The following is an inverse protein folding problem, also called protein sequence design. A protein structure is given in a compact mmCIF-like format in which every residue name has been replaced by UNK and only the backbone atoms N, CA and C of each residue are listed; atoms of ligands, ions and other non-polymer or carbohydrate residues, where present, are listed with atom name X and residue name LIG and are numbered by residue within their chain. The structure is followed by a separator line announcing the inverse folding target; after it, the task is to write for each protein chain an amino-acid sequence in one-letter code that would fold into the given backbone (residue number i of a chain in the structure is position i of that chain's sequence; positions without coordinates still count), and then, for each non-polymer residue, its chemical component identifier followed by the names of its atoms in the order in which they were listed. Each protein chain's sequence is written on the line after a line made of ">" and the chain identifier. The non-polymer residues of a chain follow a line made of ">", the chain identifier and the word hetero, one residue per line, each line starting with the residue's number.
data_IF_347887146329
#
_entry.id   IF_347887146329
#
_cell.length_a   1.000
_cell.length_b   1.000
_cell.length_c   1.000
_cell.angle_alpha   90.00
_cell.angle_beta   90.00
_cell.angle_gamma   90.00
#
_symmetry.space_group_name_H-M   'P 1'
#
loop_
_entity.id
_entity.type
_entity.pdbx_description
1 polymer ?
#
# COMPACT_ATOMS: atom_id res chain seq x y z
N UNK A 1 -21.97 -15.94 -5.73
CA UNK A 1 -22.91 -17.05 -6.89
C UNK A 1 -22.60 -18.28 -5.62
N UNK A 2 -23.85 -18.59 -5.44
CA UNK A 2 -23.56 -19.82 -4.37
C UNK A 2 -24.32 -21.07 -5.68
N UNK A 3 -23.04 -21.42 -6.00
CA UNK A 3 -23.31 -22.68 -7.15
C UNK A 3 -22.73 -24.35 -6.52
N UNK A 4 -22.44 -24.41 -5.37
CA UNK A 4 -21.75 -25.50 -4.60
C UNK A 4 -23.06 -26.18 -4.07
N UNK A 5 -23.96 -25.75 -3.75
CA UNK A 5 -25.03 -26.46 -3.03
C UNK A 5 -26.19 -26.71 -3.44
N UNK A 6 -27.08 -27.75 -4.21
CA UNK A 6 -28.42 -28.24 -4.60
C UNK A 6 -28.84 -28.30 -5.69
N UNK A 7 -27.63 -28.15 -6.75
CA UNK A 7 -27.95 -28.03 -8.43
C UNK A 7 -27.57 -29.39 -8.45
N UNK A 8 -28.36 -29.90 -9.29
CA UNK A 8 -28.19 -31.25 -10.24
C UNK A 8 -27.73 -31.23 -10.92
N UNK A 9 -25.75 -31.42 -10.97
CA UNK A 9 -25.43 -31.34 -12.81
C UNK A 9 -25.36 -32.71 -12.87
N UNK A 10 -25.43 -33.29 -14.23
CA UNK A 10 -25.72 -34.83 -14.37
C UNK A 10 -23.95 -35.06 -15.36
N UNK A 11 -23.40 -34.22 -16.01
CA UNK A 11 -21.90 -34.03 -16.75
C UNK A 11 -20.88 -33.15 -16.17
N UNK A 12 -20.46 -33.27 -15.26
CA UNK A 12 -18.95 -32.57 -14.81
C UNK A 12 -18.29 -33.35 -14.59
N UNK A 13 -17.54 -33.46 -15.53
CA UNK A 13 -16.03 -34.00 -16.21
C UNK A 13 -15.02 -33.43 -15.31
N UNK A 14 -14.67 -31.92 -15.20
CA UNK A 14 -13.73 -31.91 -14.55
C UNK A 14 -14.21 -30.48 -13.61
N UNK A 15 -13.57 -30.67 -12.36
CA UNK A 15 -13.80 -29.79 -11.38
C UNK A 15 -12.63 -28.98 -11.02
N UNK A 16 -12.25 -27.88 -11.16
CA UNK A 16 -11.38 -26.97 -10.70
C UNK A 16 -11.03 -26.14 -9.61
N UNK A 17 -10.83 -26.32 -7.92
CA UNK A 17 -10.82 -25.76 -7.20
C UNK A 17 -9.66 -24.49 -6.93
N UNK A 18 -9.61 -23.35 -6.47
CA UNK A 18 -8.27 -22.77 -6.50
C UNK A 18 -8.91 -21.70 -5.06
N UNK A 19 -7.87 -21.82 -4.37
CA UNK A 19 -8.04 -21.18 -2.74
C UNK A 19 -8.35 -22.09 -1.70
N UNK A 20 -9.09 -21.79 -0.18
CA UNK A 20 -9.23 -22.14 0.47
C UNK A 20 -10.63 -22.59 0.46
N UNK A 21 -11.33 -23.62 1.00
CA UNK A 21 -12.35 -23.74 0.98
C UNK A 21 -12.90 -24.82 2.10
N UNK A 22 -14.12 -24.93 3.24
CA UNK A 22 -14.60 -26.13 3.88
C UNK A 22 -14.36 -27.53 3.46
N UNK A 23 -13.52 -28.45 3.64
CA UNK A 23 -13.18 -29.53 3.31
C UNK A 23 -14.75 -30.49 2.79
N UNK A 24 -15.72 -30.20 3.64
CA UNK A 24 -16.98 -30.90 2.96
C UNK A 24 -17.65 -30.06 1.93
N UNK A 25 -17.53 -28.85 2.16
CA UNK A 25 -17.73 -28.07 0.54
C UNK A 25 -17.31 -28.98 -0.41
N UNK A 26 -15.62 -28.89 -0.01
CA UNK A 26 -14.61 -29.00 -1.57
C UNK A 26 -15.31 -30.38 -2.05
N UNK A 27 -15.33 -31.12 -0.82
CA UNK A 27 -15.77 -32.94 -1.57
C UNK A 27 -17.21 -32.65 -1.97
N UNK A 28 -18.25 -32.32 -1.93
CA UNK A 28 -19.41 -32.04 -2.47
C UNK A 28 -19.55 -31.73 -4.12
N UNK A 29 -18.52 -30.67 -4.24
CA UNK A 29 -18.55 -30.00 -5.36
C UNK A 29 -17.24 -31.00 -5.85
N UNK A 30 -16.19 -31.94 -5.57
CA UNK A 30 -15.39 -32.69 -6.25
C UNK A 30 -16.34 -34.09 -6.36
N UNK A 31 -17.16 -35.01 -5.67
CA UNK A 31 -17.93 -35.66 -5.74
C UNK A 31 -18.42 -35.70 -7.15
N UNK A 32 -19.46 -34.49 -7.91
CA UNK A 32 -19.98 -33.83 -8.56
C UNK A 32 -19.64 -34.63 -10.21
N UNK A 33 -17.82 -34.96 -9.40
CA UNK A 33 -17.43 -35.04 -11.58
C UNK A 33 -17.55 -36.71 -11.29
N UNK A 34 -17.34 -37.14 -12.69
CA UNK A 34 -17.39 -38.54 -12.78
C UNK A 34 -19.03 -39.60 -12.47
N UNK A 35 -19.49 -38.81 -12.04
CA UNK A 35 -21.13 -39.16 -11.46
C UNK A 35 -21.54 -39.66 -13.18
N UNK A 36 -21.89 -41.31 -12.96
CA UNK A 36 -22.73 -42.46 -14.10
C UNK A 36 -21.21 -43.07 -15.00
N UNK A 37 -20.17 -43.02 -14.05
CA UNK A 37 -19.24 -44.00 -14.64
C UNK A 37 -18.08 -43.58 -15.54
N UNK A 38 -18.37 -42.55 -15.73
CA UNK A 38 -17.27 -41.54 -16.63
C UNK A 38 -16.42 -41.33 -15.56
N UNK A 39 -15.06 -41.20 -16.73
CA UNK A 39 -13.65 -40.64 -15.28
C UNK A 39 -13.68 -39.05 -15.35
N UNK A 40 -13.48 -38.59 -14.03
CA UNK A 40 -13.68 -37.44 -13.09
C UNK A 40 -12.66 -37.14 -12.93
N UNK A 41 -11.93 -35.54 -13.32
CA UNK A 41 -10.53 -35.32 -13.02
C UNK A 41 -10.84 -33.74 -12.07
N UNK A 42 -10.49 -34.06 -10.48
CA UNK A 42 -10.12 -32.84 -9.80
C UNK A 42 -9.00 -32.20 -9.62
N UNK A 43 -8.98 -30.91 -9.71
CA UNK A 43 -7.58 -30.02 -9.44
C UNK A 43 -8.28 -29.38 -8.54
N UNK A 44 -7.42 -29.40 -7.04
CA UNK A 44 -7.03 -28.47 -6.01
C UNK A 44 -5.79 -27.55 -6.41
N UNK A 45 -6.32 -26.30 -6.71
CA UNK A 45 -4.39 -25.08 -6.38
C UNK A 45 -5.07 -24.65 -4.80
N UNK A 46 -3.94 -25.50 -4.27
CA UNK A 46 -4.02 -24.76 -2.24
C UNK A 46 -2.80 -24.09 -2.89
N UNK A 47 -2.28 -22.63 -1.84
CA UNK A 47 -1.52 -21.86 -1.40
C UNK A 47 -0.47 -22.80 -0.69
N UNK A 48 1.04 -23.04 -1.49
CA UNK A 48 1.74 -23.63 -0.92
C UNK A 48 2.25 -23.61 0.39
N UNK A 49 1.97 -21.68 1.20
CA UNK A 49 2.31 -20.88 2.42
C UNK A 49 1.17 -20.25 2.57
N UNK A 50 0.47 -20.31 3.98
CA UNK A 50 -0.76 -19.36 4.21
C UNK A 50 -0.13 -18.62 4.93
N UNK A 51 -0.74 -17.24 4.86
CA UNK A 51 -0.57 -16.33 6.10
C UNK A 51 -1.57 -16.68 7.14
N UNK A 52 -0.48 -16.58 8.78
CA UNK A 52 -2.14 -16.66 9.70
C UNK A 52 -2.87 -18.77 9.90
N UNK A 53 -1.69 -18.78 9.03
CA UNK A 53 -2.50 -20.45 8.71
C UNK A 53 -1.21 -21.59 9.06
N UNK A 54 -1.69 -22.88 9.37
CA UNK A 54 -0.44 -23.59 9.23
C UNK A 54 -0.45 -24.72 8.28
N UNK A 55 0.83 -24.84 8.08
CA UNK A 55 1.54 -24.54 7.05
C UNK A 55 2.30 -25.99 6.87
N UNK A 56 2.06 -26.68 8.08
CA UNK A 56 3.69 -28.32 8.40
C UNK A 56 2.61 -28.84 9.09
N UNK A 57 2.88 -30.17 9.03
CA UNK A 57 1.84 -31.22 10.12
C UNK A 57 2.69 -30.67 11.60
N UNK A 58 3.21 -30.26 11.86
CA UNK A 58 4.00 -30.26 13.14
C UNK A 58 2.93 -28.57 13.95
N UNK A 59 2.59 -28.04 12.94
CA UNK A 59 1.75 -26.87 13.42
C UNK A 59 0.59 -27.26 14.43
N UNK A 60 -0.18 -28.66 14.06
CA UNK A 60 -0.97 -28.83 14.81
C UNK A 60 -0.46 -29.82 15.77
N UNK A 61 -1.41 -29.02 17.03
CA UNK A 61 -0.87 -29.48 18.58
C UNK A 61 -1.82 -30.92 18.91
N UNK A 62 -3.47 -30.36 18.23
CA UNK A 62 -4.39 -31.36 18.65
C UNK A 62 -5.04 -31.66 17.06
N UNK A 63 -4.29 -33.42 16.78
CA UNK A 63 -4.64 -33.54 15.29
C UNK A 63 -6.16 -34.21 15.19
N UNK A 64 -6.85 -34.50 16.23
CA UNK A 64 -8.17 -34.93 16.19
C UNK A 64 -9.14 -34.13 16.36
N UNK A 65 -8.60 -32.81 17.20
CA UNK A 65 -9.72 -32.02 17.49
C UNK A 65 -8.81 -30.96 16.60
N UNK A 66 -9.86 -30.39 15.46
CA UNK A 66 -9.68 -29.55 14.87
C UNK A 66 -11.24 -28.35 14.60
N UNK A 67 -10.42 -26.99 14.53
CA UNK A 67 -11.36 -26.32 14.57
C UNK A 67 -11.75 -25.83 12.74
N UNK A 68 -12.44 -25.54 12.08
CA UNK A 68 -12.72 -25.16 11.05
C UNK A 68 -11.89 -24.50 9.83
N UNK A 69 -10.87 -24.11 10.58
CA UNK A 69 -9.71 -23.29 9.73
C UNK A 69 -8.42 -24.22 9.89
N UNK A 70 -8.30 -25.40 11.06
CA UNK A 70 -7.49 -26.31 10.82
C UNK A 70 -7.64 -27.64 10.12
N UNK A 71 -9.30 -27.72 9.52
CA UNK A 71 -9.56 -28.45 8.82
C UNK A 71 -9.40 -28.27 7.38
N UNK A 72 -8.91 -26.85 7.23
CA UNK A 72 -8.98 -26.19 5.88
C UNK A 72 -7.46 -26.24 5.72
N UNK A 73 -6.56 -25.65 6.42
CA UNK A 73 -5.09 -26.28 6.78
C UNK A 73 -4.87 -27.77 6.18
N UNK A 74 -5.35 -28.58 7.07
CA UNK A 74 -4.77 -29.79 7.06
C UNK A 74 -4.93 -30.59 5.68
N UNK A 75 -6.41 -30.12 5.37
CA UNK A 75 -6.54 -30.47 3.57
C UNK A 75 -5.59 -30.29 2.75
N UNK A 76 -4.94 -28.89 2.80
CA UNK A 76 -3.80 -28.52 1.86
C UNK A 76 -2.63 -29.34 2.22
N UNK A 77 -2.26 -29.94 3.56
CA UNK A 77 -1.03 -30.71 3.77
C UNK A 77 -0.88 -32.00 4.22
N UNK A 78 -2.08 -32.78 4.06
CA UNK A 78 -2.35 -34.12 5.01
C UNK A 78 -1.30 -34.68 3.79
N UNK A 79 -0.93 -35.83 4.30
CA UNK A 79 -0.13 -36.96 3.55
C UNK A 79 -0.92 -37.86 2.75
N UNK A 80 -1.76 -38.16 3.96
CA UNK A 80 -3.44 -39.30 3.65
C UNK A 80 -3.88 -39.52 2.12
N UNK A 81 -4.16 -40.54 1.88
CA UNK A 81 -5.35 -40.48 0.39
C UNK A 81 -6.55 -39.59 0.81
N UNK A 82 -6.58 -38.46 -0.20
CA UNK A 82 -7.91 -38.04 -0.59
C UNK A 82 -9.01 -38.50 0.08
N UNK A 83 -9.54 -39.29 -0.62
CA UNK A 83 -10.75 -40.17 -0.35
C UNK A 83 -11.32 -40.86 0.83
N UNK A 84 -9.90 -41.15 1.94
CA UNK A 84 -9.78 -41.72 3.35
C UNK A 84 -10.00 -40.44 4.09
N UNK A 85 -9.12 -39.50 3.75
CA UNK A 85 -9.54 -37.54 4.27
C UNK A 85 -10.64 -37.24 4.54
N UNK A 86 -11.73 -37.43 3.60
CA UNK A 86 -12.70 -36.74 3.13
C UNK A 86 -13.87 -37.91 3.94
N UNK A 87 -13.33 -39.42 4.14
CA UNK A 87 -14.29 -40.32 4.33
C UNK A 87 -14.01 -39.67 6.32
N UNK A 88 -13.28 -39.99 6.60
CA UNK A 88 -12.95 -39.42 7.79
C UNK A 88 -13.29 -38.24 8.46
N UNK A 89 -13.24 -36.92 7.58
CA UNK A 89 -13.94 -35.78 7.79
C UNK A 89 -15.40 -35.70 8.27
N UNK A 90 -15.83 -36.20 7.02
CA UNK A 90 -17.67 -36.44 7.41
C UNK A 90 -18.06 -37.30 8.45
N UNK A 91 -17.12 -38.12 8.70
CA UNK A 91 -17.66 -38.98 9.70
C UNK A 91 -17.70 -38.34 11.23
N UNK A 92 -16.27 -37.87 11.68
CA UNK A 92 -15.45 -37.49 12.99
C UNK A 92 -15.05 -36.35 13.11
N UNK A 93 -15.27 -35.58 11.97
CA UNK A 93 -14.89 -33.80 12.01
C UNK A 93 -13.59 -33.27 11.90
N UNK A 94 -12.70 -34.36 11.39
CA UNK A 94 -11.42 -33.87 11.24
C UNK A 94 -10.38 -34.01 10.00
N UNK A 95 -9.62 -33.52 9.28
CA UNK A 95 -8.58 -34.12 8.73
C UNK A 95 -7.63 -34.53 9.00
N UNK A 96 -6.85 -35.93 8.75
CA UNK A 96 -5.89 -36.69 9.29
C UNK A 96 -4.84 -36.48 8.79
N UNK A 97 -3.68 -36.28 9.51
CA UNK A 97 -2.43 -36.16 9.28
C UNK A 97 -1.05 -36.77 9.25
N UNK A 98 -1.36 -37.86 9.32
CA UNK A 98 -0.58 -38.95 9.41
C UNK A 98 -1.16 -40.15 8.70
N UNK A 99 -0.56 -41.00 8.54
CA UNK A 99 -0.77 -42.59 7.97
C UNK A 99 -1.06 -43.59 8.88
N UNK A 100 0.03 -43.15 10.37
CA UNK A 100 -0.30 -44.03 11.28
C UNK A 100 -1.39 -43.69 12.27
N UNK A 101 -2.58 -42.75 11.65
CA UNK A 101 -3.71 -42.36 12.70
C UNK A 101 -4.34 -43.82 12.26
N UNK A 102 -5.05 -44.40 13.61
CA UNK A 102 -6.33 -45.75 13.88
C UNK A 102 -7.31 -45.67 13.19
N UNK A 103 -7.77 -44.16 12.80
CA UNK A 103 -8.88 -44.26 12.18
C UNK A 103 -8.85 -43.99 10.48
N UNK A 104 -7.69 -43.99 9.74
CA UNK A 104 -6.94 -44.27 8.48
C UNK A 104 -7.05 -45.49 8.52
N UNK A 105 -6.01 -45.93 9.07
CA UNK A 105 -5.80 -47.88 9.26
C UNK A 105 -7.19 -48.68 9.23
N UNK A 106 -8.15 -47.53 10.16
CA UNK A 106 -10.03 -48.74 10.09
C UNK A 106 -10.49 -48.57 8.53
N UNK A 107 -10.63 -47.23 8.04
CA UNK A 107 -11.18 -46.72 7.11
C UNK A 107 -10.15 -47.38 5.80
N UNK A 108 -9.18 -47.57 5.59
CA UNK A 108 -8.48 -48.19 4.57
C UNK A 108 -9.05 -49.46 4.51
N UNK A 109 -8.72 -50.47 5.72
CA UNK A 109 -9.36 -52.34 5.79
C UNK A 109 -10.57 -52.21 6.09
N UNK A 110 -11.75 -51.00 5.99
CA UNK A 110 -12.79 -51.06 5.36
C UNK A 110 -13.05 -50.59 3.87
N UNK A 111 -12.57 -50.22 2.97
CA UNK A 111 -12.53 -49.39 1.60
C UNK A 111 -11.91 -50.84 1.11
N UNK A 112 -10.55 -51.39 1.75
CA UNK A 112 -10.58 -53.18 1.02
C UNK A 112 -11.35 -54.24 1.33
N UNK A 113 -12.36 -54.20 2.48
CA UNK A 113 -13.25 -55.35 2.41
C UNK A 113 -14.38 -55.05 1.56
N UNK A 114 -15.14 -53.78 1.06
CA UNK A 114 -15.69 -53.51 0.60
C UNK A 114 -15.60 -53.56 -1.02
N UNK A 115 -14.21 -53.91 -1.31
CA UNK A 115 -13.81 -54.26 -3.00
C UNK A 115 -13.69 -53.11 -3.34
N UNK A 116 -12.93 -51.42 -2.74
CA UNK A 116 -12.96 -49.90 -3.22
C UNK A 116 -11.63 -50.26 -4.25
N UNK A 117 -12.00 -50.12 -5.46
CA UNK A 117 -10.92 -49.60 -6.57
C UNK A 117 -9.88 -49.02 -5.88
N UNK A 118 -8.32 -48.68 -6.07
CA UNK A 118 -7.13 -48.39 -5.76
C UNK A 118 -7.30 -46.67 -6.13
N UNK A 119 -6.96 -46.12 -5.67
CA UNK A 119 -6.79 -44.36 -5.30
C UNK A 119 -6.11 -43.62 -5.99
N UNK A 120 -6.71 -43.20 -7.10
CA UNK A 120 -5.76 -42.34 -8.01
C UNK A 120 -5.32 -40.78 -7.73
N UNK A 121 -5.75 -40.55 -6.40
CA UNK A 121 -5.09 -39.32 -5.70
C UNK A 121 -3.53 -38.81 -5.67
N UNK A 122 -3.74 -37.86 -5.61
CA UNK A 122 -1.76 -37.13 -5.99
C UNK A 122 -1.22 -37.22 -4.69
N UNK A 123 -1.45 -37.98 -3.10
CA UNK A 123 -1.03 -38.67 -2.41
C UNK A 123 -1.09 -40.11 -2.47
N UNK A 124 -1.59 -40.65 -3.32
CA UNK A 124 -1.34 -42.73 -3.45
C UNK A 124 -0.75 -42.60 -4.70
N UNK A 125 -1.15 -41.65 -5.75
CA UNK A 125 -0.10 -41.99 -6.72
C UNK A 125 0.38 -40.08 -7.10
N UNK A 126 1.94 -40.59 -7.16
CA UNK A 126 2.67 -39.07 -7.31
C UNK A 126 2.32 -38.75 -8.87
N UNK A 127 2.58 -37.05 -9.30
CA UNK A 127 2.15 -36.94 -10.50
C UNK A 127 3.59 -36.32 -10.58
N UNK A 128 4.51 -36.56 -11.74
CA UNK A 128 5.44 -35.90 -12.38
C UNK A 128 5.37 -34.92 -12.44
N UNK A 129 6.23 -33.32 -12.27
CA UNK A 129 6.06 -32.13 -12.68
C UNK A 129 5.54 -32.13 -14.29
N UNK A 130 6.09 -32.79 -15.29
CA UNK A 130 5.94 -32.98 -16.64
C UNK A 130 4.66 -33.45 -16.98
N UNK A 131 3.88 -34.54 -16.14
CA UNK A 131 2.18 -34.65 -16.07
C UNK A 131 1.49 -33.78 -15.38
N UNK A 132 2.17 -33.05 -14.82
CA UNK A 132 1.08 -32.04 -14.19
C UNK A 132 1.21 -30.40 -15.35
N UNK A 133 2.07 -30.32 -15.66
CA UNK A 133 2.35 -29.67 -16.56
C UNK A 133 1.70 -29.58 -18.12
N UNK A 134 1.39 -30.32 -18.70
CA UNK A 134 0.72 -31.22 -19.66
C UNK A 134 -0.82 -31.17 -19.61
N UNK A 135 -1.26 -30.89 -17.91
CA UNK A 135 -2.69 -30.80 -18.13
C UNK A 135 -3.33 -29.16 -18.61
N UNK A 136 -2.94 -29.05 -18.92
CA UNK A 136 -2.90 -27.40 -19.70
C UNK A 136 -3.63 -28.41 -21.35
N UNK A 137 -2.84 -28.75 -21.70
CA UNK A 137 -3.58 -29.75 -23.02
C UNK A 137 -4.76 -30.73 -22.99
N UNK A 138 -5.37 -31.12 -22.37
CA UNK A 138 -6.74 -31.89 -21.85
C UNK A 138 -7.80 -30.77 -22.77
N UNK A 139 -8.18 -32.03 -23.12
CA UNK A 139 -9.43 -31.55 -24.19
C UNK A 139 -10.94 -32.25 -24.38
N UNK A 140 -11.67 -32.35 -24.69
CA UNK A 140 -13.11 -33.06 -24.59
C UNK A 140 -12.51 -34.48 -25.37
N UNK A 141 -12.03 -35.03 -26.27
CA UNK A 141 -11.20 -35.60 -27.10
C UNK A 141 -10.23 -36.78 -26.04
N UNK A 142 -9.15 -36.31 -25.41
CA UNK A 142 -7.98 -36.61 -25.42
C UNK A 142 -8.78 -37.02 -23.39
N UNK A 143 -9.65 -36.45 -22.52
CA UNK A 143 -10.30 -36.30 -21.39
C UNK A 143 -9.65 -37.91 -20.84
N UNK A 144 -10.18 -38.81 -21.08
CA UNK A 144 -10.74 -40.38 -20.73
C UNK A 144 -8.84 -40.96 -20.67
N UNK A 145 -7.95 -40.52 -21.67
CA UNK A 145 -6.96 -41.14 -21.63
C UNK A 145 -6.18 -40.18 -20.66
N UNK A 146 -6.39 -39.00 -20.60
CA UNK A 146 -5.24 -38.24 -19.75
C UNK A 146 -5.68 -38.71 -18.44
N UNK A 147 -6.75 -38.98 -17.88
CA UNK A 147 -7.00 -39.18 -16.85
C UNK A 147 -6.14 -40.68 -16.32
N UNK A 148 -5.90 -41.67 -17.22
CA UNK A 148 -5.03 -42.76 -16.47
C UNK A 148 -3.59 -42.08 -17.28
N UNK A 149 -3.24 -41.66 -18.26
CA UNK A 149 -1.85 -41.56 -18.65
C UNK A 149 -1.60 -39.60 -18.72
N UNK A 150 -1.74 -39.17 -17.47
CA UNK A 150 -1.21 -37.86 -17.29
C UNK A 150 0.19 -36.79 -18.14
N UNK A 151 0.90 -38.62 -18.15
CA UNK A 151 2.57 -38.02 -18.57
C UNK A 151 2.26 -37.84 -20.11
N UNK A 152 1.11 -38.74 -20.69
CA UNK A 152 1.71 -38.50 -22.27
C UNK A 152 0.21 -36.95 -23.22
N UNK A 153 -0.11 -37.06 -22.55
CA UNK A 153 -1.13 -36.17 -23.03
C UNK A 153 -0.29 -35.26 -24.28
N UNK A 154 -1.12 -35.20 -25.37
CA UNK A 154 -0.49 -34.52 -26.88
C UNK A 154 -0.24 -33.23 -26.36
N UNK A 155 0.27 -32.37 -27.01
CA UNK A 155 0.65 -31.24 -26.71
C UNK A 155 -0.48 -30.30 -27.74
N UNK A 156 -1.33 -29.35 -27.13
CA UNK A 156 -1.95 -28.68 -28.22
C UNK A 156 -1.62 -27.24 -28.31
N UNK A 157 -0.82 -26.76 -29.69
CA UNK A 157 0.01 -25.57 -30.01
C UNK A 157 -0.71 -24.28 -29.62
N UNK A 158 -2.26 -24.11 -29.41
CA UNK A 158 -2.76 -22.88 -28.83
C UNK A 158 -2.64 -23.36 -27.44
N UNK A 159 -2.89 -23.92 -26.27
CA UNK A 159 -2.71 -24.13 -25.47
C UNK A 159 -1.14 -23.77 -24.24
N UNK A 160 -0.61 -22.47 -24.85
CA UNK A 160 0.74 -22.29 -23.99
C UNK A 160 0.37 -21.76 -22.64
N UNK A 161 1.10 -22.03 -21.73
CA UNK A 161 1.20 -21.21 -20.43
C UNK A 161 1.12 -19.77 -20.07
N UNK A 162 0.18 -19.46 -19.47
CA UNK A 162 0.14 -17.82 -19.22
C UNK A 162 1.32 -17.34 -19.18
N UNK A 163 2.34 -16.85 -19.87
CA UNK A 163 3.23 -15.76 -19.16
C UNK A 163 2.84 -14.55 -18.55
N UNK A 164 3.20 -14.80 -17.27
CA UNK A 164 2.84 -13.31 -16.58
C UNK A 164 3.86 -12.53 -17.24
N UNK A 165 3.27 -11.46 -18.13
CA UNK A 165 4.31 -10.01 -18.16
C UNK A 165 4.94 -9.61 -16.88
N UNK A 166 6.74 -9.53 -16.96
CA UNK A 166 7.13 -8.98 -15.86
C UNK A 166 6.11 -7.48 -15.51
N UNK A 167 5.51 -7.47 -14.32
CA UNK A 167 5.55 -6.12 -14.11
C UNK A 167 6.73 -4.91 -14.35
N UNK A 168 6.98 -4.33 -14.87
CA UNK A 168 8.09 -3.46 -14.98
C UNK A 168 8.54 -2.26 -14.11
N UNK A 169 9.34 -1.53 -13.64
CA UNK A 169 9.61 -0.62 -12.22
C UNK A 169 8.31 0.21 -12.26
N UNK A 170 7.57 0.07 -11.41
CA UNK A 170 5.98 0.70 -11.10
C UNK A 170 6.57 2.40 -10.69
N UNK A 171 6.72 2.91 -11.97
CA UNK A 171 6.63 4.65 -11.73
C UNK A 171 5.80 4.57 -10.35
N UNK A 172 6.25 5.67 -9.23
CA UNK A 172 5.45 6.01 -8.02
C UNK A 172 5.41 7.37 -8.49
N UNK A 173 3.98 8.19 -8.63
CA UNK A 173 4.10 9.96 -8.62
C UNK A 173 4.30 9.68 -6.81
N UNK A 174 5.31 10.97 -6.57
CA UNK A 174 5.49 11.73 -5.67
C UNK A 174 3.84 11.41 -4.73
N UNK A 175 3.82 11.44 -3.25
CA UNK A 175 2.32 11.72 -2.83
C UNK A 175 2.34 13.38 -2.71
N UNK A 176 1.25 14.18 -2.25
CA UNK A 176 1.90 15.08 -2.29
C UNK A 176 0.52 16.39 -2.46
N UNK A 177 0.26 17.54 -1.94
CA UNK A 177 -0.87 18.09 -3.11
C UNK A 177 0.16 19.04 -4.16
N UNK A 178 -0.62 18.46 -5.55
CA UNK A 178 -0.25 19.39 -6.53
C UNK A 178 0.13 20.57 -6.56
N UNK A 179 0.80 21.13 -7.43
CA UNK A 179 1.05 22.52 -7.07
C UNK A 179 -0.41 22.86 -7.75
N UNK A 180 -0.86 24.24 -7.95
CA UNK A 180 -2.21 24.90 -8.09
C UNK A 180 -1.86 24.69 -9.48
N UNK A 181 -0.76 24.96 -10.28
CA UNK A 181 -0.85 24.37 -12.00
C UNK A 181 -0.85 23.23 -11.93
N UNK A 182 -0.15 21.93 -11.61
CA UNK A 182 -0.62 20.93 -12.13
C UNK A 182 -1.73 20.56 -12.19
N UNK A 183 -2.72 20.96 -11.01
CA UNK A 183 -3.56 20.64 -10.32
C UNK A 183 -4.97 21.38 -11.57
N UNK A 184 -4.80 22.49 -12.08
CA UNK A 184 -5.66 22.72 -13.82
C UNK A 184 -5.43 22.50 -14.46
N UNK A 185 -3.45 21.54 -14.83
CA UNK A 185 -3.25 20.97 -16.03
C UNK A 185 -4.23 20.24 -15.99
N UNK A 186 -3.90 19.35 -14.97
CA UNK A 186 -4.92 17.93 -15.02
C UNK A 186 -6.46 17.66 -15.29
N UNK A 187 -7.11 18.66 -14.84
CA UNK A 187 -8.66 19.89 -14.90
C UNK A 187 -8.88 20.14 -16.31
N UNK A 188 -7.79 20.56 -17.22
CA UNK A 188 -7.98 20.99 -18.57
C UNK A 188 -7.76 19.44 -19.31
N UNK A 189 -7.02 18.65 -19.14
CA UNK A 189 -6.63 17.53 -19.73
C UNK A 189 -8.05 16.74 -19.78
N UNK A 190 -8.77 16.17 -18.70
CA UNK A 190 -9.57 15.82 -18.31
C UNK A 190 -10.84 16.25 -19.36
N UNK A 191 -11.10 17.93 -19.07
CA UNK A 191 -11.75 18.69 -19.71
C UNK A 191 -11.67 18.22 -21.60
N UNK A 192 -10.90 18.14 -21.70
CA UNK A 192 -10.57 18.32 -23.73
C UNK A 192 -10.49 16.84 -24.14
N UNK A 193 -10.02 15.85 -23.26
CA UNK A 193 -10.42 14.16 -23.27
C UNK A 193 -11.95 13.96 -23.08
N UNK A 194 -12.78 14.46 -21.96
CA UNK A 194 -14.05 14.66 -22.83
C UNK A 194 -15.12 14.76 -23.77
N UNK A 195 -13.97 15.84 -24.09
CA UNK A 195 -14.23 16.64 -25.54
C UNK A 195 -14.48 15.32 -26.95
N UNK A 196 -12.84 14.88 -26.66
CA UNK A 196 -12.33 14.00 -27.35
C UNK A 196 -12.62 12.69 -28.06
N UNK A 197 -13.08 11.95 -26.67
CA UNK A 197 -14.31 10.62 -26.02
C UNK A 197 -15.98 11.05 -27.18
N UNK A 198 -16.00 11.95 -26.87
CA UNK A 198 -17.48 12.06 -27.61
C UNK A 198 -17.49 12.49 -28.99
N UNK A 199 -16.05 12.80 -29.35
CA UNK A 199 -16.41 12.99 -31.03
C UNK A 199 -16.03 11.79 -31.88
N UNK A 200 -15.30 10.75 -30.74
CA UNK A 200 -14.90 9.41 -31.44
C UNK A 200 -16.18 8.51 -31.08
N UNK A 201 -17.00 8.46 -29.96
CA UNK A 201 -18.19 7.80 -29.31
C UNK A 201 -19.07 8.47 -29.59
N UNK A 202 -20.16 7.47 -30.38
CA UNK A 202 -21.58 7.21 -31.14
C UNK A 202 -22.17 7.26 -29.04
N UNK A 203 -22.53 8.21 -28.75
CA UNK A 203 -23.34 8.56 -27.18
C UNK A 203 -24.78 7.60 -26.84
N UNK A 204 -25.32 7.24 -28.48
CA UNK A 204 -26.63 5.98 -28.22
C UNK A 204 -25.92 4.56 -28.12
N UNK A 205 -24.70 4.25 -28.44
CA UNK A 205 -23.97 2.76 -28.44
C UNK A 205 -23.47 2.24 -26.85
N UNK A 206 -23.37 3.31 -26.38
CA UNK A 206 -22.35 3.13 -24.98
C UNK A 206 -22.56 3.26 -23.62
N UNK A 207 -22.89 2.71 -22.82
CA UNK A 207 -22.75 2.57 -21.52
C UNK A 207 -22.22 3.70 -20.62
N UNK A 208 -20.97 3.15 -21.24
CA UNK A 208 -19.18 3.99 -20.77
C UNK A 208 -19.27 5.46 -20.90
N UNK A 209 -18.75 5.78 -19.58
CA UNK A 209 -18.71 7.37 -19.81
C UNK A 209 -16.98 7.43 -19.68
N UNK A 210 -16.30 9.08 -20.07
CA UNK A 210 -14.73 8.92 -20.57
C UNK A 210 -14.42 8.84 -18.97
N UNK A 211 -15.02 9.26 -18.00
CA UNK A 211 -14.58 9.50 -16.57
C UNK A 211 -13.83 8.09 -15.77
N UNK A 212 -14.14 6.69 -17.14
CA UNK A 212 -14.33 5.45 -16.93
C UNK A 212 -12.79 5.16 -17.10
N UNK A 213 -12.60 5.72 -18.26
CA UNK A 213 -11.07 5.60 -19.45
C UNK A 213 -10.04 6.64 -18.50
N UNK A 214 -10.36 7.97 -18.61
CA UNK A 214 -9.33 8.86 -18.12
C UNK A 214 -10.16 10.09 -17.25
N UNK A 215 -9.85 9.53 -15.60
CA UNK A 215 -10.41 10.35 -14.70
C UNK A 215 -9.27 12.11 -14.38
N UNK A 216 -9.63 12.27 -13.12
CA UNK A 216 -8.63 13.35 -12.58
C UNK A 216 -7.24 12.66 -12.13
N UNK A 217 -7.60 11.65 -11.50
CA UNK A 217 -6.40 10.74 -10.76
C UNK A 217 -5.57 10.26 -11.71
N UNK A 218 -5.89 9.96 -13.00
CA UNK A 218 -4.90 9.51 -14.41
C UNK A 218 -4.41 10.81 -14.83
N UNK A 219 -5.05 11.86 -14.55
CA UNK A 219 -4.62 12.74 -15.46
C UNK A 219 -3.37 13.73 -14.74
N UNK A 220 -3.87 13.77 -12.95
CA UNK A 220 -2.52 14.33 -11.85
C UNK A 220 -1.52 13.02 -12.67
N UNK A 221 -1.44 12.36 -12.34
CA UNK A 221 -0.38 11.15 -12.74
C UNK A 221 0.31 11.11 -13.74
N UNK A 222 -0.58 11.74 -15.00
CA UNK A 222 0.41 11.97 -16.43
C UNK A 222 0.75 13.24 -16.70
N UNK A 223 0.48 14.59 -15.72
CA UNK A 223 1.18 15.37 -15.71
C UNK A 223 2.35 15.56 -14.59
N UNK A 224 2.21 15.09 -13.72
CA UNK A 224 3.71 14.62 -12.97
C UNK A 224 4.82 13.90 -13.92
N UNK A 225 4.40 12.70 -14.24
CA UNK A 225 5.20 11.97 -15.42
C UNK A 225 5.62 12.73 -16.32
N UNK A 226 4.87 13.41 -17.08
CA UNK A 226 5.04 14.53 -17.76
C UNK A 226 6.31 15.70 -17.78
N UNK A 227 6.07 16.18 -16.13
CA UNK A 227 6.75 16.64 -15.86
C UNK A 227 8.61 16.50 -15.57
N UNK A 228 8.33 14.94 -14.92
CA UNK A 228 9.44 14.41 -14.30
C UNK A 228 10.19 13.66 -15.63
N UNK A 229 9.79 14.05 -17.11
CA UNK A 229 10.32 13.75 -18.28
C UNK A 229 10.36 11.84 -17.88
N UNK A 230 9.14 11.30 -17.74
CA UNK A 230 9.22 10.12 -18.01
C UNK A 230 9.10 9.68 -19.67
N UNK A 231 9.55 7.81 -19.67
CA UNK A 231 9.05 7.51 -21.25
C UNK A 231 7.68 6.99 -21.51
N UNK A 232 6.98 7.46 -22.51
CA UNK A 232 5.81 7.44 -23.28
C UNK A 232 5.15 6.08 -22.68
N UNK A 233 6.03 5.25 -22.96
CA UNK A 233 5.58 3.53 -21.87
C UNK A 233 5.51 3.52 -21.04
N UNK A 234 5.60 4.78 -20.14
CA UNK A 234 4.87 5.00 -18.35
C UNK A 234 3.79 6.06 -18.52
N UNK A 235 3.72 6.64 -19.34
CA UNK A 235 2.53 7.49 -19.76
C UNK A 235 1.31 6.40 -19.93
N UNK A 236 1.61 5.98 -20.74
CA UNK A 236 0.24 4.76 -21.29
C UNK A 236 0.14 3.94 -20.07
N UNK A 237 0.94 3.42 -19.37
CA UNK A 237 0.77 2.27 -18.51
C UNK A 237 0.21 3.32 -17.54
N UNK A 238 0.46 4.48 -17.27
CA UNK A 238 -0.70 5.59 -16.16
C UNK A 238 -1.89 5.79 -16.67
N UNK A 239 -2.24 5.71 -17.68
CA UNK A 239 -3.06 5.91 -17.81
C UNK A 239 -3.92 4.64 -18.38
N UNK A 240 -3.58 3.23 -18.46
CA UNK A 240 -4.41 2.13 -18.56
C UNK A 240 -4.16 1.94 -20.13
N UNK A 241 -3.47 2.06 -21.10
CA UNK A 241 -3.55 1.86 -22.47
C UNK A 241 -4.56 2.78 -23.27
N UNK A 242 -4.13 2.96 -24.40
CA UNK A 242 -5.16 4.05 -25.17
C UNK A 242 -6.29 3.17 -25.26
N UNK A 243 -7.66 3.87 -25.11
CA UNK A 243 -8.65 3.54 -25.22
C UNK A 243 -9.85 3.83 -26.50
N UNK A 244 -9.04 5.40 -27.13
CA UNK A 244 -9.67 5.66 -28.30
C UNK A 244 -7.90 5.71 -29.43
N UNK A 245 -8.24 5.20 -30.17
CA UNK A 245 -6.62 5.41 -31.25
C UNK A 245 -6.65 7.32 -31.57
N UNK A 246 -5.06 7.65 -30.81
CA UNK A 246 -4.25 8.36 -30.62
C UNK A 246 -5.09 9.05 -29.91
N UNK A 247 -5.26 8.69 -28.50
CA UNK A 247 -5.61 9.26 -27.29
C UNK A 247 -4.05 9.94 -26.69
N UNK A 248 -3.36 9.17 -26.60
CA UNK A 248 -2.39 9.46 -26.35
C UNK A 248 -1.08 10.23 -26.77
N UNK A 249 -1.42 10.74 -28.02
CA UNK A 249 -0.73 11.82 -29.01
C UNK A 249 -1.48 12.97 -28.73
N UNK A 250 -2.77 13.05 -28.58
CA UNK A 250 -3.85 14.04 -28.06
C UNK A 250 -3.36 14.82 -26.78
N UNK A 251 -3.38 13.94 -26.01
CA UNK A 251 -3.16 14.14 -24.50
C UNK A 251 -1.13 15.09 -24.15
N UNK A 252 -0.49 14.41 -25.18
CA UNK A 252 0.80 15.09 -25.02
C UNK A 252 0.86 16.08 -25.76
N UNK A 253 0.20 16.23 -26.98
CA UNK A 253 -0.10 17.72 -27.98
C UNK A 253 -0.92 18.62 -26.58
N UNK A 254 -2.01 18.60 -25.89
CA UNK A 254 -2.43 19.04 -24.86
C UNK A 254 -1.58 19.72 -23.92
N UNK A 255 -0.84 18.76 -23.23
CA UNK A 255 -0.06 19.01 -22.02
C UNK A 255 1.30 20.08 -22.76
N UNK A 256 2.09 19.66 -23.71
CA UNK A 256 2.52 20.86 -24.41
C UNK A 256 1.77 22.54 -24.96
N UNK A 257 0.65 22.20 -25.22
CA UNK A 257 -0.28 23.30 -25.52
C UNK A 257 -0.58 24.42 -24.36
N UNK A 258 -1.06 23.65 -23.10
CA UNK A 258 -0.83 24.22 -21.77
C UNK A 258 0.13 24.87 -20.67
N UNK A 259 1.69 24.25 -21.50
CA UNK A 259 2.71 24.50 -21.45
C UNK A 259 3.45 25.50 -21.75
N UNK A 260 2.55 26.09 -23.27
CA UNK A 260 2.99 27.40 -24.16
C UNK A 260 1.87 28.23 -23.88
N UNK A 261 1.04 28.23 -22.79
CA UNK A 261 -0.61 28.97 -22.86
C UNK A 261 0.40 30.54 -21.75
N UNK A 262 -0.29 31.82 -22.29
CA UNK A 262 0.03 32.79 -21.65
C UNK A 262 -0.19 33.05 -20.08
N UNK A 263 -1.36 32.16 -19.72
CA UNK A 263 -2.26 32.15 -18.61
C UNK A 263 -1.32 30.98 -18.08
N UNK A 264 -0.36 30.09 -18.53
CA UNK A 264 0.51 28.96 -17.74
C UNK A 264 2.02 30.21 -17.74
N UNK A 265 2.89 31.05 -18.43
CA UNK A 265 3.54 31.60 -18.21
C UNK A 265 3.57 32.80 -17.42
N UNK A 266 2.26 33.55 -17.23
CA UNK A 266 2.05 34.84 -16.33
C UNK A 266 2.10 33.91 -14.69
N UNK A 267 1.44 32.57 -14.51
CA UNK A 267 1.53 32.09 -13.37
C UNK A 267 2.74 31.81 -13.22
N UNK A 268 3.72 31.43 -13.76
CA UNK A 268 5.10 30.59 -13.13
C UNK A 268 5.88 32.30 -13.38
N UNK A 269 5.73 33.34 -13.24
CA UNK A 269 6.21 34.81 -13.63
C UNK A 269 5.69 35.10 -11.74
N UNK A 270 4.35 34.90 -11.36
CA UNK A 270 3.72 34.87 -10.35
C UNK A 270 4.31 33.95 -9.16
N UNK A 271 5.03 33.04 -9.75
CA UNK A 271 5.49 32.05 -8.39
C UNK A 271 6.75 32.70 -8.49
N UNK A 272 7.04 32.89 -9.15
CA UNK A 272 8.84 32.87 -9.38
C UNK A 272 8.97 34.56 -8.31
N UNK A 273 8.30 35.02 -8.56
CA UNK A 273 8.26 36.66 -8.03
C UNK A 273 7.91 35.99 -5.91
N UNK A 274 6.54 35.58 -5.80
CA UNK A 274 6.31 34.64 -4.54
C UNK A 274 7.82 33.88 -3.98
N UNK A 275 7.93 33.35 -4.84
CA UNK A 275 9.52 32.47 -3.99
C UNK A 275 10.40 33.18 -3.93
N UNK A 276 11.01 34.37 -4.69
CA UNK A 276 11.98 34.90 -4.38
C UNK A 276 11.44 35.99 -3.04
N UNK A 277 10.31 36.78 -3.14
CA UNK A 277 9.30 37.48 -1.98
C UNK A 277 9.95 36.64 -0.42
N UNK A 278 9.24 35.17 -0.60
CA UNK A 278 9.65 34.01 0.59
C UNK A 278 11.20 34.26 1.09
N UNK A 279 12.24 33.84 0.17
CA UNK A 279 13.48 34.46 0.42
C UNK A 279 14.50 35.28 0.54
N UNK A 280 13.44 36.50 0.47
CA UNK A 280 13.91 38.10 0.57
C UNK A 280 13.36 38.09 2.42
N UNK A 281 12.09 37.60 2.61
CA UNK A 281 11.65 37.88 3.90
C UNK A 281 12.61 36.65 5.06
N UNK A 282 12.73 35.44 4.67
CA UNK A 282 13.67 34.97 5.06
C UNK A 282 15.01 35.20 5.25
N UNK A 283 15.47 35.63 4.55
CA UNK A 283 17.11 37.01 4.52
C UNK A 283 17.23 38.20 5.48
N UNK A 284 16.02 38.84 5.18
CA UNK A 284 15.78 40.21 6.15
C UNK A 284 15.49 39.59 7.44
N UNK A 285 14.53 38.87 8.12
CA UNK A 285 14.88 37.84 9.10
C UNK A 285 15.88 37.77 9.91
N UNK A 286 17.19 37.08 8.78
CA UNK A 286 18.35 36.46 9.14
C UNK A 286 18.88 37.83 9.91
N UNK A 287 19.00 38.51 8.79
CA UNK A 287 19.54 40.01 9.17
C UNK A 287 19.16 40.69 10.43
N UNK A 288 18.07 41.15 10.48
CA UNK A 288 17.62 41.52 11.67
C UNK A 288 17.32 40.77 13.16
N UNK A 289 17.38 39.67 12.79
CA UNK A 289 18.51 38.78 14.05
C UNK A 289 19.54 38.97 14.15
N UNK A 290 20.84 38.70 13.10
CA UNK A 290 22.48 39.52 13.53
C UNK A 290 22.41 40.59 14.16
N UNK A 291 21.82 41.97 13.39
CA UNK A 291 21.70 43.43 13.85
C UNK A 291 21.27 43.16 15.36
N UNK A 292 20.23 42.70 16.16
CA UNK A 292 20.12 42.70 17.54
C UNK A 292 20.70 41.96 18.52
N UNK A 293 21.50 40.96 17.80
CA UNK A 293 22.56 40.09 17.70
C UNK A 293 24.03 41.33 18.62
N UNK A 294 24.23 42.16 17.34
CA UNK A 294 25.46 43.04 17.55
C UNK A 294 25.20 44.26 18.39
N UNK A 295 23.55 45.20 18.69
CA UNK A 295 23.11 45.96 19.52
C UNK A 295 23.03 45.67 20.90
N UNK A 296 22.77 44.30 21.02
CA UNK A 296 22.74 43.92 22.69
C UNK A 296 23.91 44.09 23.58
N UNK A 297 25.07 43.83 23.48
CA UNK A 297 26.11 43.99 23.93
C UNK A 297 26.99 45.61 24.20
N UNK A 298 26.59 46.48 23.09
CA UNK A 298 26.68 47.85 22.92
C UNK A 298 25.27 48.56 23.84
N UNK A 299 23.97 47.87 24.03
CA UNK A 299 23.80 48.88 24.84
C UNK A 299 23.76 48.38 26.32
N UNK A 300 24.18 46.77 26.49
CA UNK A 300 24.25 46.54 27.82
C UNK A 300 25.67 47.49 28.52
N UNK A 301 26.35 47.91 27.38
CA UNK A 301 27.75 48.53 28.13
C UNK A 301 27.20 49.92 28.46
N UNK A 302 26.42 50.47 27.13
CA UNK A 302 25.90 51.68 28.00
C UNK A 302 25.26 52.02 28.84
N UNK A 303 24.21 51.21 28.88
CA UNK A 303 23.27 50.97 30.36
C UNK A 303 24.18 50.63 31.73
N UNK A 304 25.31 49.63 31.66
CA UNK A 304 26.38 49.62 32.41
C UNK A 304 27.16 51.12 33.53
N UNK A 305 27.77 51.66 32.09
CA UNK A 305 28.08 52.79 31.89
C UNK A 305 27.51 54.53 32.63
N UNK A 306 26.30 54.19 32.15
CA UNK A 306 25.04 55.04 32.66
C UNK A 306 25.36 55.14 34.51
N UNK A 307 24.70 53.27 34.99
CA UNK A 307 24.50 52.91 36.24
C UNK A 307 25.74 53.24 37.03
N UNK A 308 27.19 53.16 36.44
CA UNK A 308 28.49 53.61 37.36
C UNK A 308 28.09 55.35 37.37
N UNK A 309 28.20 55.89 36.42
CA UNK A 309 28.28 57.42 36.94
C UNK A 309 27.26 58.02 37.58
N UNK A 310 25.81 57.40 37.49
CA UNK A 310 24.93 58.01 38.64
C UNK A 310 25.03 57.17 40.32
N UNK A 311 25.97 56.17 40.28
CA UNK A 311 26.71 55.63 41.64
C UNK A 311 27.62 56.76 42.09
N UNK A 312 28.48 57.02 41.46
CA UNK A 312 29.64 58.18 41.18
C UNK A 312 29.15 59.39 41.86
N UNK A 313 27.98 59.91 41.03
CA UNK A 313 27.27 60.85 41.14
C UNK A 313 26.56 60.96 42.75
N UNK A 314 26.00 60.31 43.12
CA UNK A 314 25.40 60.08 44.21
C UNK A 314 26.31 59.52 45.63
N UNK A 315 27.31 58.94 45.79
CA UNK A 315 28.72 59.03 46.29
C UNK A 315 29.51 60.15 46.33
N UNK A 316 29.45 61.27 45.77
CA UNK A 316 30.14 62.44 45.56
C UNK A 316 29.06 62.98 46.82
N UNK A 317 27.42 63.73 46.42
CA UNK A 317 26.24 64.41 47.06
C UNK A 317 26.55 63.62 48.46
N UNK A 318 26.53 62.25 48.37
CA UNK A 318 26.54 61.54 49.86
C UNK A 318 28.09 62.70 50.76
N UNK A 319 29.10 62.37 49.98
CA UNK A 319 30.39 63.08 50.61
C UNK A 319 30.00 64.48 50.98
N UNK A 320 29.67 65.44 50.08
CA UNK A 320 29.08 66.94 50.00
C UNK A 320 28.66 66.90 51.64
N UNK A 321 27.26 66.35 51.61
CA UNK A 321 26.59 66.42 52.96
C UNK A 321 26.87 65.91 53.98
N UNK A 322 28.13 65.07 54.07
CA UNK A 322 28.46 64.58 55.60
C UNK A 322 29.66 66.20 55.96
N UNK A 323 30.09 66.33 54.73
CA UNK A 323 31.33 67.51 55.20
C UNK A 323 30.45 69.02 55.41
N UNK A 324 29.27 69.05 54.68
CA UNK A 324 28.68 70.47 55.35
C UNK A 324 27.85 69.63 57.06
N UNK A 325 27.61 68.54 57.08
CA UNK A 325 26.67 68.20 58.20
C UNK A 325 27.88 68.65 59.71
N UNK A 326 29.14 68.22 59.05
CA UNK A 326 30.07 68.21 60.10
C UNK A 326 30.74 69.07 59.97
N UNK A 327 30.73 70.42 59.36
CA UNK A 327 31.17 71.66 59.57
C UNK A 327 29.83 72.47 60.24
N UNK A 328 28.65 72.18 60.36
CA UNK A 328 27.12 72.53 60.70
C UNK A 328 26.97 72.31 62.47
N UNK A 329 28.03 70.70 62.56
CA UNK A 329 28.19 70.49 63.97
C UNK A 329 28.99 71.13 64.48
N UNK A 330 30.43 71.36 63.88
CA UNK A 330 31.25 72.33 64.11
C UNK A 330 30.71 73.40 64.62
N UNK A 331 29.97 74.85 63.77
CA UNK A 331 29.09 75.84 63.87
C UNK A 331 28.52 75.76 65.20
N UNK A 332 27.65 74.73 65.20
CA UNK A 332 26.77 74.47 66.27
C UNK A 332 27.37 74.30 67.41
N UNK A 333 28.75 73.51 68.23
CA UNK A 333 29.48 73.29 68.65
C UNK A 333 30.14 75.14 69.23
N UNK A 334 30.40 75.48 68.42
CA UNK A 334 31.11 77.21 68.64
C UNK A 334 30.46 78.06 69.36
N UNK A 335 29.16 77.70 68.67
CA UNK A 335 27.56 78.63 69.00
C UNK A 335 26.98 78.40 70.60
N UNK A 336 27.43 76.99 70.59
CA UNK A 336 27.05 76.80 72.31
C UNK A 336 27.88 76.83 73.31
N UNK A 337 28.91 76.64 72.78
CA UNK A 337 30.24 77.53 73.77
C UNK A 337 29.99 78.93 73.76
N UNK A 338 29.80 79.93 72.81
CA UNK A 338 30.05 81.20 73.03
C UNK A 338 28.44 81.70 73.72
N UNK A 339 27.49 81.00 73.75
CA UNK A 339 26.58 81.04 74.51
C UNK A 339 27.04 80.45 76.09
N UNK A 340 27.15 79.77 76.56
CA UNK A 340 28.13 79.23 77.29
C UNK A 340 28.42 80.14 78.17
N UNK A 341 29.87 80.91 77.56
CA UNK A 341 30.49 81.81 77.71
C UNK A 341 29.97 83.43 78.28
N UNK A 342 28.17 83.53 78.01
CA UNK A 342 27.87 84.81 77.91
C UNK A 342 26.92 84.35 79.32
N UNK A 343 26.60 83.17 79.68
CA UNK A 343 25.82 83.06 81.22
C UNK A 343 26.75 82.43 82.50
N UNK A 344 27.71 82.47 82.16
CA UNK A 344 28.69 83.24 83.61
C UNK A 344 29.49 84.25 83.06
#
# INVERSE_FOLDING_TARGET
>A
MALGLGQNWSRVQRVVHVGQGDPATIFQMIGRCGRGGNPGLAIMFVDPVRRNGKNKVSDFTNHENQNNDDRMDGLAITPVCLRVCFAIDNNLGYIPLSKEDPNVEREVAREIAAGFPACMCSNCVELSPEAVSRLIHMDNYNFERSIVDPANIPALGLNVPFQRVASGPAYRVAKGPLTSQLEEQAKYLVGEFNTYFYQHFELSLSSYTPQKFFNLDKARALVIAAEDSQPVTILERLIGGEVVEGQMLFLLDHIAHFKNGDAYLELLATERIQKQAVVIKKAHILLFQQLKARLRPQKSLVTKQELEHKKIVREEAARLKREMNEERARLNREKNEARKRQRD
#
